data_IF_310996057828
#
_entry.id   IF_310996057828
#
_cell.length_a   1.000
_cell.length_b   1.000
_cell.length_c   1.000
_cell.angle_alpha   90.00
_cell.angle_beta   90.00
_cell.angle_gamma   90.00
#
_symmetry.space_group_name_H-M   'P 1'
#
loop_
_entity.id
_entity.type
_entity.pdbx_description
1 polymer ?
#
# COMPACT_ATOMS: atom_id res chain seq x y z
N UNK A 1 -13.79 -9.01 -24.56
CA UNK A 1 -13.52 -10.29 -23.47
C UNK A 1 -12.72 -10.18 -22.52
N UNK A 2 -13.08 -10.22 -21.05
CA UNK A 2 -12.46 -10.31 -20.45
C UNK A 2 -12.56 -10.91 -19.65
N UNK A 3 -11.65 -12.22 -19.50
CA UNK A 3 -11.32 -13.59 -18.97
C UNK A 3 -11.73 -13.46 -17.53
N UNK A 4 -12.80 -13.85 -16.84
CA UNK A 4 -13.75 -14.06 -15.90
C UNK A 4 -12.24 -14.88 -14.96
N UNK A 5 -11.73 -14.74 -14.11
CA UNK A 5 -10.75 -15.14 -13.01
C UNK A 5 -11.53 -16.77 -12.57
N UNK A 6 -10.55 -17.35 -12.65
CA UNK A 6 -11.58 -18.99 -12.13
C UNK A 6 -11.77 -18.52 -10.70
N UNK A 7 -12.81 -19.03 -9.85
CA UNK A 7 -12.72 -19.13 -8.80
C UNK A 7 -11.61 -19.04 -7.83
N UNK A 8 -10.61 -20.12 -8.13
CA UNK A 8 -9.53 -19.76 -7.64
C UNK A 8 -8.68 -18.87 -7.75
N UNK A 9 -8.33 -18.71 -8.72
CA UNK A 9 -7.83 -17.04 -8.55
C UNK A 9 -8.45 -15.68 -7.77
N UNK A 10 -10.30 -16.23 -8.49
CA UNK A 10 -10.66 -14.98 -6.97
C UNK A 10 -10.26 -15.02 -5.59
N UNK A 11 -11.07 -16.31 -5.18
CA UNK A 11 -10.10 -16.72 -3.95
C UNK A 11 -8.86 -16.27 -3.04
N UNK A 12 -8.24 -16.31 -4.01
CA UNK A 12 -6.48 -15.73 -4.04
C UNK A 12 -6.30 -14.59 -3.69
N UNK A 13 -6.96 -13.54 -5.07
CA UNK A 13 -6.93 -12.34 -4.85
C UNK A 13 -7.93 -11.63 -3.48
N UNK A 14 -8.73 -12.37 -3.35
CA UNK A 14 -9.41 -12.07 -2.03
C UNK A 14 -8.67 -11.52 -0.70
N UNK A 15 -8.32 -13.20 -0.52
CA UNK A 15 -6.91 -13.40 0.70
C UNK A 15 -6.00 -12.49 0.54
N UNK A 16 -5.46 -12.46 -0.42
CA UNK A 16 -4.35 -11.62 -0.34
C UNK A 16 -4.83 -9.70 -0.16
N UNK A 17 -6.05 -9.46 -0.38
CA UNK A 17 -7.04 -8.20 -0.12
C UNK A 17 -7.12 -7.98 1.38
N UNK A 18 -7.60 -8.95 2.02
CA UNK A 18 -8.21 -9.13 3.32
C UNK A 18 -6.74 -8.89 4.30
N UNK A 19 -5.49 -9.63 3.95
CA UNK A 19 -4.52 -9.75 4.50
C UNK A 19 -3.77 -8.52 4.78
N UNK A 20 -3.43 -7.66 3.56
CA UNK A 20 -3.41 -6.47 3.25
C UNK A 20 -3.59 -5.01 3.95
N UNK A 21 -5.55 -5.38 3.75
CA UNK A 21 -5.76 -3.87 5.04
C UNK A 21 -6.02 -4.33 6.15
N UNK A 22 -5.90 -5.50 6.94
CA UNK A 22 -5.76 -5.79 8.30
C UNK A 22 -4.96 -5.11 8.46
N UNK A 23 -3.37 -5.91 7.64
CA UNK A 23 -1.88 -5.35 8.38
C UNK A 23 -2.20 -3.97 8.10
N UNK A 24 -2.56 -2.79 7.00
CA UNK A 24 -2.22 -1.82 7.40
C UNK A 24 -3.16 -1.39 8.55
N UNK A 25 -4.10 -1.89 9.03
CA UNK A 25 -4.85 -1.48 10.15
C UNK A 25 -3.82 -0.92 11.11
N UNK A 26 -2.99 -2.84 11.44
CA UNK A 26 -2.83 -2.48 12.77
C UNK A 26 -1.71 -2.52 12.75
N UNK A 27 -0.91 -1.99 11.41
CA UNK A 27 0.32 -1.03 11.64
C UNK A 27 0.49 0.39 11.64
N UNK A 28 -1.23 0.97 11.42
CA UNK A 28 -1.90 2.39 11.82
C UNK A 28 -2.21 2.08 13.29
N UNK A 29 -2.59 1.56 14.09
CA UNK A 29 -3.29 1.47 15.03
C UNK A 29 -2.32 1.12 16.22
N UNK A 30 -1.39 0.76 16.01
CA UNK A 30 0.20 -0.20 16.86
C UNK A 30 1.28 0.61 16.89
N UNK A 31 1.59 0.68 15.60
CA UNK A 31 3.12 1.30 15.01
C UNK A 31 3.49 0.35 14.14
N UNK A 32 4.72 -0.11 13.10
CA UNK A 32 4.97 -0.87 11.96
C UNK A 32 5.90 -2.01 13.21
N UNK A 33 6.65 -1.48 13.96
CA UNK A 33 7.49 -2.06 14.89
C UNK A 33 6.54 -3.43 16.16
N UNK A 34 5.71 -2.57 16.40
CA UNK A 34 4.71 -3.18 17.39
C UNK A 34 4.02 -4.76 16.68
N UNK A 35 3.75 -4.65 15.68
CA UNK A 35 3.10 -5.64 14.92
C UNK A 35 4.04 -6.63 14.02
N UNK A 36 3.44 -7.74 14.24
CA UNK A 36 4.09 -9.14 13.55
C UNK A 36 3.32 -9.68 12.79
N UNK A 37 3.88 -10.12 11.75
CA UNK A 37 3.01 -11.06 10.83
C UNK A 37 2.03 -12.18 11.42
N UNK A 38 2.56 -12.39 12.45
CA UNK A 38 1.66 -13.75 13.32
C UNK A 38 0.40 -12.56 13.29
N UNK A 39 0.62 -11.37 14.27
CA UNK A 39 -0.59 -10.58 14.40
C UNK A 39 -1.62 -10.59 13.33
N UNK A 40 -1.39 -10.10 12.50
CA UNK A 40 -2.27 -10.18 10.86
C UNK A 40 -2.39 -11.55 10.96
N UNK A 41 -2.06 -12.42 10.52
CA UNK A 41 -2.25 -13.87 10.58
C UNK A 41 -3.49 -14.61 11.17
N UNK A 42 -3.24 -13.94 12.36
CA UNK A 42 -4.04 -14.17 13.59
C UNK A 42 -5.75 -13.42 13.61
N UNK A 43 -5.27 -12.00 12.88
CA UNK A 43 -6.06 -11.58 12.76
C UNK A 43 -7.57 -11.36 11.79
N UNK A 44 -6.62 -12.26 10.42
CA UNK A 44 -7.48 -12.41 8.83
C UNK A 44 -7.86 -14.50 9.36
N UNK A 45 -7.87 -15.08 10.42
CA UNK A 45 -7.47 -16.52 10.69
C UNK A 45 -7.43 -17.47 9.57
N UNK A 46 -5.86 -17.25 9.61
CA UNK A 46 -5.08 -17.35 8.46
C UNK A 46 -3.75 -18.25 9.08
N UNK A 47 -2.69 -18.92 8.51
CA UNK A 47 -1.51 -19.44 9.32
C UNK A 47 -0.67 -18.38 8.84
N UNK A 48 0.44 -18.06 9.46
CA UNK A 48 2.00 -17.18 9.33
C UNK A 48 2.33 -17.74 7.97
N UNK A 49 2.38 -18.90 7.48
CA UNK A 49 2.88 -19.48 6.20
C UNK A 49 1.99 -19.13 5.23
N UNK A 50 0.71 -18.79 5.13
CA UNK A 50 -0.05 -18.39 4.09
C UNK A 50 0.34 -17.00 4.34
N UNK A 51 0.25 -16.04 5.46
CA UNK A 51 0.83 -14.51 4.73
C UNK A 51 2.29 -14.58 3.79
N UNK A 52 3.33 -15.60 4.45
CA UNK A 52 4.20 -15.14 4.16
C UNK A 52 4.78 -16.04 2.52
N UNK A 53 3.46 -16.79 1.90
CA UNK A 53 3.07 -16.84 0.53
C UNK A 53 2.81 -15.99 -0.18
N UNK A 54 2.46 -14.69 0.13
CA UNK A 54 1.75 -13.72 -0.48
C UNK A 54 2.79 -12.34 -0.06
N UNK A 55 3.78 -12.23 0.72
CA UNK A 55 4.14 -11.52 1.17
C UNK A 55 5.21 -11.66 2.29
N UNK A 56 6.80 -12.25 1.22
CA UNK A 56 7.57 -12.40 1.97
C UNK A 56 8.32 -12.04 3.01
N UNK A 57 8.25 -10.54 3.31
CA UNK A 57 8.67 -10.07 4.36
C UNK A 57 7.43 -9.19 4.85
N UNK A 58 8.09 -8.62 6.47
CA UNK A 58 7.24 -7.73 7.15
C UNK A 58 6.43 -6.17 6.52
N UNK A 59 7.82 -5.88 5.66
CA UNK A 59 7.67 -4.53 5.10
C UNK A 59 7.51 -4.45 3.58
N UNK A 60 7.22 -6.10 2.48
CA UNK A 60 6.34 -6.37 1.79
C UNK A 60 4.69 -6.16 2.24
N UNK A 61 4.31 -6.53 3.34
CA UNK A 61 3.26 -6.40 3.78
C UNK A 61 2.68 -5.00 4.25
N UNK A 62 3.47 -4.29 4.43
CA UNK A 62 3.70 -2.99 4.81
C UNK A 62 3.58 -1.84 3.27
N UNK A 63 4.29 -2.25 2.80
CA UNK A 63 4.31 -1.46 0.85
C UNK A 63 2.73 -2.14 0.32
N UNK A 64 1.88 -2.80 0.65
CA UNK A 64 1.10 -3.87 -0.08
C UNK A 64 0.34 -2.51 -0.33
N UNK A 65 -0.17 -2.66 -2.02
CA UNK A 65 -1.22 -1.71 -2.26
C UNK A 65 -0.75 0.27 -2.45
N UNK A 66 0.60 0.09 -2.28
CA UNK A 66 1.25 1.16 -2.94
C UNK A 66 2.33 1.20 -4.16
N UNK A 67 1.96 -0.04 -4.82
CA UNK A 67 2.29 -0.57 -6.33
C UNK A 67 1.25 0.85 -7.39
N UNK A 68 0.35 0.77 -7.18
CA UNK A 68 -0.74 2.11 -7.72
C UNK A 68 -0.20 3.41 -7.82
N UNK A 69 0.30 3.83 -6.35
CA UNK A 69 1.31 4.74 -5.95
C UNK A 69 2.57 5.03 -6.51
N UNK A 70 3.22 3.80 -6.56
CA UNK A 70 4.30 4.51 -7.65
C UNK A 70 3.93 4.30 -8.70
N UNK A 71 3.41 3.56 -9.50
CA UNK A 71 3.37 3.53 -10.57
C UNK A 71 2.76 5.16 -10.86
N UNK A 72 1.90 5.71 -10.34
CA UNK A 72 1.26 7.07 -10.47
C UNK A 72 2.20 8.51 -10.53
N UNK A 73 3.36 8.13 -9.30
CA UNK A 73 4.19 9.01 -8.76
C UNK A 73 5.77 8.91 -10.45
N UNK A 74 5.51 7.56 -10.41
CA UNK A 74 6.57 7.17 -12.17
C UNK A 74 5.59 8.60 -13.21
N UNK A 75 4.41 7.82 -13.17
CA UNK A 75 3.62 8.63 -14.53
C UNK A 75 3.51 10.34 -14.62
N UNK A 76 3.48 10.90 -13.09
CA UNK A 76 3.38 11.85 -12.89
C UNK A 76 4.91 12.55 -13.27
N UNK A 77 5.73 12.70 -12.68
CA UNK A 77 6.93 12.68 -13.69
C UNK A 77 7.58 12.61 -14.81
N UNK A 78 7.31 11.26 -15.49
CA UNK A 78 7.16 11.17 -16.83
C UNK A 78 6.06 12.29 -17.61
N UNK A 79 5.31 12.52 -17.33
CA UNK A 79 4.01 12.86 -18.06
C UNK A 79 3.54 14.75 -17.66
N UNK A 80 4.75 15.41 -16.57
CA UNK A 80 4.67 16.24 -16.33
C UNK A 80 4.74 17.77 -17.73
N UNK A 81 3.95 18.80 -17.15
CA UNK A 81 4.02 19.61 -18.10
C UNK A 81 5.35 20.39 -18.86
N UNK A 82 5.84 20.93 -19.47
CA UNK A 82 6.88 21.55 -19.99
C UNK A 82 7.22 22.57 -18.99
N UNK A 83 7.92 22.74 -18.10
CA UNK A 83 7.97 23.83 -17.35
C UNK A 83 8.00 23.79 -15.97
N UNK A 84 7.65 22.32 -15.60
CA UNK A 84 7.11 22.02 -13.81
C UNK A 84 8.39 21.00 -13.72
N UNK A 85 9.23 21.18 -12.68
CA UNK A 85 10.27 20.58 -11.99
C UNK A 85 9.45 18.91 -11.89
N UNK A 86 10.36 18.33 -11.99
CA UNK A 86 10.30 17.13 -11.37
C UNK A 86 9.91 17.28 -9.89
N UNK A 87 10.50 17.82 -8.97
CA UNK A 87 9.90 17.77 -7.71
C UNK A 87 8.40 18.60 -7.15
N UNK A 88 7.69 19.06 -7.99
CA UNK A 88 6.59 20.14 -8.35
C UNK A 88 5.74 18.66 -8.66
N UNK A 89 6.10 18.07 -9.57
CA UNK A 89 4.93 17.17 -10.38
C UNK A 89 4.96 15.75 -9.30
N UNK A 90 5.98 15.44 -8.44
CA UNK A 90 5.63 14.53 -7.12
C UNK A 90 5.66 15.05 -5.93
N UNK A 91 5.56 16.26 -5.81
CA UNK A 91 4.47 17.06 -4.86
C UNK A 91 3.54 16.56 -4.95
N UNK A 92 2.86 16.99 -6.44
CA UNK A 92 1.56 17.52 -6.71
C UNK A 92 0.62 15.51 -6.65
N UNK A 93 1.45 14.99 -7.20
CA UNK A 93 0.97 12.92 -6.80
C UNK A 93 1.04 13.11 -5.16
N UNK A 94 1.92 13.09 -4.73
CA UNK A 94 1.87 13.34 -3.39
C UNK A 94 0.50 13.89 -2.47
N UNK A 95 0.40 15.26 -2.73
CA UNK A 95 -0.42 15.75 -2.24
C UNK A 95 -1.91 15.28 -2.39
N UNK A 96 -2.13 14.86 -3.81
CA UNK A 96 -3.34 14.41 -4.65
C UNK A 96 -3.65 13.06 -4.11
N UNK A 97 -2.74 12.39 -3.74
CA UNK A 97 -3.22 11.17 -2.82
C UNK A 97 -3.82 11.38 -1.79
N UNK A 98 -2.93 12.42 -0.76
CA UNK A 98 -3.87 12.40 0.64
C UNK A 98 -5.47 12.45 0.35
N UNK A 99 -6.12 13.02 -0.30
CA UNK A 99 -7.57 12.98 -0.21
C UNK A 99 -8.21 11.06 -0.45
N UNK A 100 -7.66 11.08 -1.54
CA UNK A 100 -8.55 9.44 -2.38
C UNK A 100 -8.12 8.42 -1.26
N UNK A 101 -6.66 8.54 -0.67
CA UNK A 101 -6.44 7.85 1.29
C UNK A 101 -7.44 7.56 2.55
N UNK A 102 -8.56 8.88 2.34
CA UNK A 102 -9.25 9.13 3.39
C UNK A 102 -10.71 8.11 3.47
N UNK A 103 -9.94 6.25 3.27
CA UNK A 103 -10.68 5.75 4.05
C UNK A 103 -10.01 5.60 5.36
N UNK A 104 -9.78 6.67 6.21
CA UNK A 104 -9.02 6.80 7.47
C UNK A 104 -7.90 6.53 8.07
N UNK A 105 -6.95 5.09 7.19
CA UNK A 105 -6.00 4.13 7.83
C UNK A 105 -4.78 4.75 6.67
N UNK A 106 -4.61 5.03 5.64
CA UNK A 106 -3.49 4.93 4.32
C UNK A 106 -2.97 6.12 4.88
N UNK A 107 -3.46 6.94 5.21
CA UNK A 107 -2.77 8.66 5.21
C UNK A 107 -1.43 8.67 6.08
N UNK A 108 -1.13 8.03 6.82
CA UNK A 108 0.38 7.99 7.13
C UNK A 108 1.65 7.55 7.31
N UNK A 109 1.61 6.50 6.17
CA UNK A 109 2.94 5.91 5.65
C UNK A 109 3.05 7.22 4.47
N UNK A 110 2.25 7.99 3.85
CA UNK A 110 2.71 9.10 2.90
C UNK A 110 3.11 10.25 3.47
N UNK A 111 2.56 10.47 4.54
CA UNK A 111 2.69 11.91 5.15
C UNK A 111 4.48 12.08 6.18
N UNK A 112 4.34 10.69 6.65
CA UNK A 112 6.36 10.58 6.76
C UNK A 112 6.76 10.22 5.96
N UNK A 113 6.84 10.11 4.45
CA UNK A 113 7.24 9.61 3.20
C UNK A 113 7.69 11.94 2.72
N UNK A 114 6.86 12.44 3.04
CA UNK A 114 6.58 14.12 2.62
C UNK A 114 7.34 14.90 3.45
N UNK A 115 7.83 14.61 4.89
CA UNK A 115 8.51 15.25 5.81
C UNK A 115 9.93 14.95 5.69
N UNK A 116 10.25 14.05 4.67
CA UNK A 116 11.66 13.66 4.13
C UNK A 116 11.78 14.26 2.99
N UNK A 117 11.09 14.64 1.90
CA UNK A 117 11.21 15.33 0.68
C UNK A 117 11.06 17.05 1.08
N UNK A 118 10.67 17.31 2.07
CA UNK A 118 10.77 19.09 2.17
C UNK A 118 12.51 19.62 3.03
N UNK A 119 13.12 18.62 3.22
CA UNK A 119 14.21 18.95 3.63
C UNK A 119 15.79 19.13 2.93
#
# INVERSE_FOLDING_TARGET
>A
MASELGLRERKKQQTQLQIAETARRLFFERGFDAVTVADVAREVDVSVGTVFNYFPTKEDLFYSGMEVFEERLIEAVRNRPAGESVLAAFRRVVLEGIPRLATDETADVIRTAARIVGS
#
